data_IF_964701428872
#
_entry.id   IF_964701428872
#
_cell.length_a   1.000
_cell.length_b   1.000
_cell.length_c   1.000
_cell.angle_alpha   90.00
_cell.angle_beta   90.00
_cell.angle_gamma   90.00
#
_symmetry.space_group_name_H-M   'P 1'
#
loop_
_entity.id
_entity.type
_entity.pdbx_description
1 polymer ?
#
# COMPACT_ATOMS: atom_id res chain seq x y z
N UNK A 1 -11.00 6.14 18.55
CA UNK A 1 -11.36 5.54 17.57
C UNK A 1 -11.51 6.68 16.20
N UNK A 2 -12.45 7.85 16.28
CA UNK A 2 -12.44 8.91 15.10
C UNK A 2 -11.15 9.47 14.41
N UNK A 3 -10.08 9.55 15.63
CA UNK A 3 -8.79 10.42 14.87
C UNK A 3 -7.88 8.76 14.83
N UNK A 4 -8.42 7.30 14.31
CA UNK A 4 -7.46 6.83 13.71
C UNK A 4 -8.10 6.54 12.50
N UNK A 5 -9.04 6.53 12.07
CA UNK A 5 -10.20 6.78 11.07
C UNK A 5 -9.61 7.73 10.03
N UNK A 6 -9.43 8.89 10.61
CA UNK A 6 -8.85 10.28 10.08
C UNK A 6 -7.63 10.00 9.80
N UNK A 7 -6.86 9.17 9.70
CA UNK A 7 -5.14 8.96 9.64
C UNK A 7 -5.16 8.03 8.54
N UNK A 8 -6.62 6.63 8.45
CA UNK A 8 -6.24 5.90 7.50
C UNK A 8 -6.88 6.79 6.53
N UNK A 9 -7.85 7.06 6.21
CA UNK A 9 -8.61 8.26 5.02
C UNK A 9 -7.64 8.94 4.53
N UNK A 10 -6.54 9.69 5.10
CA UNK A 10 -5.81 10.59 4.65
C UNK A 10 -4.87 9.84 4.15
N UNK A 11 -4.19 8.80 4.34
CA UNK A 11 -3.57 8.12 3.66
C UNK A 11 -3.69 7.34 2.86
N UNK A 12 -5.49 6.96 2.55
CA UNK A 12 -5.64 6.02 1.25
C UNK A 12 -5.26 7.27 0.27
N UNK A 13 -6.14 8.32 0.63
CA UNK A 13 -5.58 9.73 0.06
C UNK A 13 -4.78 9.96 -1.43
N UNK A 14 -3.85 9.93 -0.18
CA UNK A 14 -2.77 10.50 -0.52
C UNK A 14 -1.68 9.10 -1.56
N UNK A 15 -1.72 7.82 -0.75
CA UNK A 15 -1.55 6.38 -1.61
C UNK A 15 -2.08 6.91 -2.85
N UNK A 16 -4.14 7.01 -3.44
CA UNK A 16 -4.61 7.04 -4.53
C UNK A 16 -3.73 8.53 -5.28
N UNK A 17 -3.36 9.45 -4.89
CA UNK A 17 -3.01 10.78 -5.64
C UNK A 17 -1.71 10.38 -6.03
N UNK A 18 -0.35 9.45 -5.32
CA UNK A 18 0.43 9.46 -5.65
C UNK A 18 0.41 7.87 -6.80
N UNK A 19 -0.34 7.09 -6.75
CA UNK A 19 -0.66 5.98 -8.00
C UNK A 19 -1.26 7.19 -9.12
N UNK A 20 -1.96 7.77 -9.09
CA UNK A 20 -2.52 8.60 -10.05
C UNK A 20 -1.67 9.38 -10.83
N UNK A 21 -1.17 10.39 -10.29
CA UNK A 21 0.37 11.05 -10.28
C UNK A 21 1.00 9.88 -11.51
N UNK A 22 1.73 8.52 -11.16
CA UNK A 22 2.49 8.12 -11.22
C UNK A 22 2.23 7.46 -12.80
N UNK A 23 0.92 7.00 -12.95
CA UNK A 23 0.68 6.31 -13.74
C UNK A 23 -0.89 6.31 -14.62
N UNK A 24 -1.36 7.17 -14.20
CA UNK A 24 -2.70 7.86 -14.81
C UNK A 24 -3.68 7.28 -13.95
N UNK A 25 -5.11 7.54 -13.68
CA UNK A 25 -6.42 6.78 -13.50
C UNK A 25 -6.36 6.43 -13.89
N UNK A 26 -6.64 6.01 -15.04
CA UNK A 26 -7.32 4.10 -15.59
C UNK A 26 -5.90 3.02 -14.62
N UNK A 27 -5.03 3.04 -14.50
CA UNK A 27 -3.89 2.05 -14.42
C UNK A 27 -4.08 2.30 -13.08
N UNK A 28 -4.25 3.31 -12.23
CA UNK A 28 -4.43 3.20 -10.80
C UNK A 28 -5.85 2.83 -10.55
N UNK A 29 -6.70 2.63 -10.99
CA UNK A 29 -7.64 1.68 -10.67
C UNK A 29 -8.02 0.71 -11.02
N UNK A 30 -7.54 0.29 -11.98
CA UNK A 30 -6.75 -1.10 -12.48
C UNK A 30 -6.36 -1.92 -11.36
N UNK A 31 -5.20 -1.27 -11.10
CA UNK A 31 -4.29 -1.68 -9.99
C UNK A 31 -5.13 -1.83 -8.35
N UNK A 32 -6.10 -1.27 -8.10
CA UNK A 32 -6.39 -0.89 -6.55
C UNK A 32 -7.56 -2.25 -6.52
N UNK A 33 -8.26 -2.51 -8.15
CA UNK A 33 -9.33 -3.72 -8.54
C UNK A 33 -8.71 -4.91 -8.22
N UNK A 34 -7.63 -4.91 -9.38
CA UNK A 34 -6.79 -6.48 -9.15
C UNK A 34 -6.16 -6.78 -7.73
N UNK A 35 -6.04 -5.41 -6.79
CA UNK A 35 -5.50 -6.25 -5.32
C UNK A 35 -6.86 -6.67 -4.45
N UNK A 36 -7.69 -5.76 -5.04
CA UNK A 36 -9.16 -6.09 -4.04
C UNK A 36 -9.93 -7.68 -4.20
N UNK A 37 -9.79 -7.44 -5.29
CA UNK A 37 -10.46 -8.96 -6.01
C UNK A 37 -9.22 -10.31 -5.72
N UNK A 38 -8.36 -9.82 -5.86
CA UNK A 38 -6.90 -11.29 -5.44
C UNK A 38 -6.38 -11.90 -7.04
N UNK A 39 -6.98 -11.10 -7.73
CA UNK A 39 -6.14 -11.15 -9.53
C UNK A 39 -5.49 -10.58 -9.35
N UNK A 40 -4.19 -11.01 -10.59
CA UNK A 40 -2.85 -11.22 -10.88
C UNK A 40 -1.99 -11.45 -9.74
N UNK A 41 -2.67 -12.59 -8.80
CA UNK A 41 -1.66 -13.10 -7.71
C UNK A 41 -1.34 -12.49 -7.37
N UNK A 42 -1.86 -11.02 -6.57
CA UNK A 42 -1.57 -9.89 -5.55
C UNK A 42 -0.55 -10.63 -4.49
N UNK A 43 -0.81 -11.52 -3.91
CA UNK A 43 -0.41 -12.38 -2.83
C UNK A 43 0.59 -13.30 -3.48
N UNK A 44 1.25 -13.47 -4.70
CA UNK A 44 2.18 -13.90 -5.35
C UNK A 44 3.79 -12.38 -5.20
N UNK A 45 2.51 -11.00 -5.58
CA UNK A 45 3.91 -10.08 -5.83
C UNK A 45 4.57 -9.49 -4.26
N UNK A 46 3.12 -9.58 -3.55
CA UNK A 46 3.71 -9.53 -1.88
C UNK A 46 4.68 -10.49 -1.56
N UNK A 47 4.53 -10.83 -1.62
CA UNK A 47 5.16 -12.50 -1.42
C UNK A 47 6.95 -11.99 -2.15
N UNK A 48 6.62 -11.55 -3.29
CA UNK A 48 7.94 -11.44 -4.16
C UNK A 48 8.59 -10.04 -3.16
N UNK A 49 7.74 -8.93 -3.30
CA UNK A 49 8.29 -7.61 -2.77
C UNK A 49 8.96 -8.10 -1.37
N UNK A 50 8.39 -8.98 -0.54
CA UNK A 50 9.11 -9.18 0.76
C UNK A 50 10.01 -10.38 0.80
N UNK A 51 10.07 -11.09 -0.02
CA UNK A 51 11.14 -12.23 -0.13
C UNK A 51 12.85 -11.75 0.14
N UNK A 52 13.13 -12.46 0.97
CA UNK A 52 14.16 -12.74 1.69
C UNK A 52 14.35 -11.66 2.68
N UNK A 53 13.43 -11.12 3.09
CA UNK A 53 12.98 -10.73 4.78
C UNK A 53 12.17 -11.14 5.39
N UNK A 54 13.26 -11.10 6.62
CA UNK A 54 12.57 -12.02 7.72
C UNK A 54 11.54 -10.71 8.36
N UNK A 55 10.33 -11.46 9.24
CA UNK A 55 9.42 -10.40 10.03
C UNK A 55 10.35 -9.34 11.09
N UNK A 56 11.00 -9.61 11.50
CA UNK A 56 12.26 -8.50 12.09
C UNK A 56 12.49 -6.99 11.01
N UNK A 57 13.04 -7.62 9.84
CA UNK A 57 13.44 -6.61 8.96
C UNK A 57 12.39 -5.99 8.79
N UNK A 58 11.21 -6.35 8.38
CA UNK A 58 10.16 -5.79 7.74
C UNK A 58 9.72 -5.19 8.85
N UNK A 59 9.41 -4.97 9.85
CA UNK A 59 9.13 -4.41 11.28
C UNK A 59 9.94 -3.43 11.68
N UNK A 60 11.22 -3.47 11.34
CA UNK A 60 12.21 -2.39 11.36
C UNK A 60 12.12 -1.34 10.17
N UNK A 61 11.87 -1.99 8.96
CA UNK A 61 11.37 -1.05 8.12
C UNK A 61 10.29 0.21 8.26
N UNK A 62 8.60 -0.50 8.48
CA UNK A 62 7.92 0.27 8.60
C UNK A 62 7.89 0.80 9.95
N UNK A 63 8.88 0.54 11.07
CA UNK A 63 9.20 1.07 12.01
C UNK A 63 10.00 2.36 12.08
N UNK A 64 11.05 2.01 11.76
CA UNK A 64 11.40 3.49 10.94
C UNK A 64 11.32 4.33 9.78
N UNK A 65 10.30 3.99 9.31
CA UNK A 65 9.64 4.71 8.04
C UNK A 65 8.33 5.73 8.98
N UNK A 66 9.00 7.07 9.84
CA UNK A 66 7.45 7.91 9.96
C UNK A 66 6.13 7.73 9.39
N UNK A 67 5.04 7.00 9.91
CA UNK A 67 3.55 7.29 9.04
C UNK A 67 4.02 8.94 9.22
N UNK A 68 4.23 9.84 8.71
CA UNK A 68 3.72 11.16 8.79
C UNK A 68 2.72 11.38 7.69
N UNK A 69 1.34 11.64 8.59
CA UNK A 69 -0.11 11.91 7.96
C UNK A 69 0.14 13.49 7.36
#
# INVERSE_FOLDING_TARGET
MAKVAKIEEAMIREGWNTLVKKMGVAKATRFLVAFERGEGNSVKEIKRFWRGKSLDEIYRMVKREKIVP
#
